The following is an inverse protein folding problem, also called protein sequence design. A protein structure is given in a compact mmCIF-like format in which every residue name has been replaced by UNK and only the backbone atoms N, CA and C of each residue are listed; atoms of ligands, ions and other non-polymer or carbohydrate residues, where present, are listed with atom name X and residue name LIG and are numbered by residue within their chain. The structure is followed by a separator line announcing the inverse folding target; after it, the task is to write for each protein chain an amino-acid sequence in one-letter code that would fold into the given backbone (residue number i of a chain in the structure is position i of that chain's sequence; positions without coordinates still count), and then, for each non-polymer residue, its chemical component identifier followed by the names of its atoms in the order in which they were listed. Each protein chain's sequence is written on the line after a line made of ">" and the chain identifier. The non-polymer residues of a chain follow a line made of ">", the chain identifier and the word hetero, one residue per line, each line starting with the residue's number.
data_IF_125021288425
#
_entry.id   IF_125021288425
#
_cell.length_a   1.000
_cell.length_b   1.000
_cell.length_c   1.000
_cell.angle_alpha   90.00
_cell.angle_beta   90.00
_cell.angle_gamma   90.00
#
_symmetry.space_group_name_H-M   'P 1'
#
loop_
_entity.id
_entity.type
_entity.pdbx_description
1 polymer ?
#
# COMPACT_ATOMS: atom_id res chain seq x y z
N UNK A 1 34.74 5.92 -0.62
CA UNK A 1 34.38 4.96 -0.24
C UNK A 1 33.53 4.79 -1.91
N UNK A 2 33.44 3.84 -2.77
CA UNK A 2 32.95 3.87 -4.05
C UNK A 2 32.00 3.10 -4.27
N UNK A 3 30.76 3.57 -4.03
CA UNK A 3 29.01 3.55 -3.99
C UNK A 3 29.09 2.44 -5.48
N UNK A 4 28.91 0.93 -4.94
CA UNK A 4 28.53 0.11 -6.26
C UNK A 4 26.80 -0.10 -6.46
N UNK A 5 26.53 0.49 -7.39
CA UNK A 5 25.11 0.73 -7.88
C UNK A 5 24.87 -0.53 -9.07
N UNK A 6 23.79 -0.77 -9.10
CA UNK A 6 22.89 -1.98 -10.37
C UNK A 6 22.17 -0.54 -11.49
N UNK A 7 21.91 -1.52 -12.73
CA UNK A 7 21.53 -0.66 -13.87
C UNK A 7 19.79 -0.94 -13.18
N UNK A 8 18.93 0.04 -13.15
CA UNK A 8 17.59 0.32 -12.97
C UNK A 8 16.58 -0.35 -13.61
N UNK A 9 15.99 -1.24 -13.06
CA UNK A 9 15.04 -2.33 -13.83
C UNK A 9 13.62 -2.08 -13.72
N UNK A 10 12.82 -1.72 -15.06
CA UNK A 10 11.11 -2.00 -14.47
C UNK A 10 10.23 -3.15 -14.22
N UNK A 11 10.50 -3.56 -12.87
CA UNK A 11 9.72 -4.87 -12.22
C UNK A 11 8.73 -5.45 -12.67
N UNK A 12 7.44 -3.59 -12.40
CA UNK A 12 6.12 -4.13 -13.09
C UNK A 12 5.80 -2.43 -13.42
N UNK A 13 5.09 -2.80 -14.84
CA UNK A 13 4.59 -1.87 -16.19
C UNK A 13 3.22 -1.47 -14.95
N UNK A 14 3.09 -1.06 -13.99
CA UNK A 14 1.55 -1.08 -13.55
C UNK A 14 0.68 -0.29 -13.85
N UNK A 15 1.07 0.67 -14.76
CA UNK A 15 0.52 2.08 -15.22
C UNK A 15 -0.54 2.57 -14.46
N UNK A 16 -0.14 2.61 -13.20
CA UNK A 16 -0.47 3.93 -12.14
C UNK A 16 -0.91 5.12 -12.89
N UNK A 17 -1.71 5.73 -11.75
CA UNK A 17 -2.28 7.14 -12.16
C UNK A 17 -1.32 7.68 -11.37
N UNK A 18 -1.10 7.61 -9.88
CA UNK A 18 -0.46 8.06 -9.27
C UNK A 18 0.26 6.84 -8.04
N UNK A 19 1.29 6.46 -8.31
CA UNK A 19 1.97 5.21 -7.33
C UNK A 19 2.96 6.07 -6.49
N UNK A 20 2.38 5.59 -5.05
CA UNK A 20 3.33 6.06 -4.24
C UNK A 20 3.13 5.08 -2.75
N UNK A 21 3.77 5.41 -1.97
CA UNK A 21 3.39 4.45 -0.44
C UNK A 21 4.13 3.38 -0.23
N UNK A 22 5.65 3.25 -1.27
CA UNK A 22 6.20 1.99 -1.25
C UNK A 22 6.47 1.69 -0.15
N UNK A 23 6.56 -0.12 0.15
CA UNK A 23 7.06 -0.57 1.87
C UNK A 23 7.25 -1.93 1.16
N UNK A 24 8.57 -2.58 1.85
CA UNK A 24 8.89 -3.95 1.64
C UNK A 24 8.49 -4.37 2.97
N UNK A 25 8.11 -5.61 2.46
CA UNK A 25 7.69 -6.55 3.90
C UNK A 25 8.17 -7.92 3.74
N UNK A 26 9.21 -7.78 4.57
CA UNK A 26 10.54 -9.06 4.42
C UNK A 26 9.66 -10.84 4.66
N UNK A 27 8.81 -10.59 5.43
CA UNK A 27 8.00 -11.52 6.17
C UNK A 27 6.84 -12.29 5.03
N UNK A 28 6.64 -11.79 4.46
CA UNK A 28 5.73 -11.54 2.99
C UNK A 28 6.20 -11.96 1.76
N UNK A 29 7.33 -11.96 1.89
CA UNK A 29 8.43 -11.63 0.56
C UNK A 29 7.61 -10.43 -0.17
N UNK A 30 7.16 -9.47 -0.05
CA UNK A 30 6.55 -8.39 -0.91
C UNK A 30 6.45 -7.32 -0.94
N UNK A 31 6.44 -6.83 -2.29
CA UNK A 31 6.57 -5.18 -2.16
C UNK A 31 5.60 -4.46 -2.48
N UNK A 32 4.61 -4.09 -1.52
CA UNK A 32 3.39 -3.02 -1.66
C UNK A 32 3.40 -1.80 -2.14
N UNK A 33 2.73 -1.18 -2.54
CA UNK A 33 2.77 0.32 -3.01
C UNK A 33 1.17 0.62 -3.26
N UNK A 34 0.61 1.86 -3.60
CA UNK A 34 -0.58 2.50 -4.11
C UNK A 34 -0.91 2.86 -5.05
N UNK A 35 -1.43 3.00 -5.89
CA UNK A 35 -2.38 3.87 -6.50
C UNK A 35 -3.41 4.86 -5.91
N UNK A 36 -3.17 6.19 -5.43
CA UNK A 36 -3.55 6.94 -4.92
C UNK A 36 -5.11 7.22 -5.47
N UNK A 37 -4.88 7.65 -6.65
CA UNK A 37 -5.99 8.24 -7.58
C UNK A 37 -6.91 6.96 -7.98
N UNK A 38 -6.54 5.98 -8.19
CA UNK A 38 -7.02 4.77 -8.59
C UNK A 38 -7.47 3.48 -7.70
N UNK A 39 -7.58 4.36 -6.19
CA UNK A 39 -7.57 3.59 -5.06
C UNK A 39 -7.67 2.08 -5.08
N UNK A 40 -6.00 1.45 -5.24
CA UNK A 40 -5.22 0.10 -5.56
C UNK A 40 -4.29 0.36 -4.60
N UNK A 41 -4.40 -1.26 -4.31
CA UNK A 41 -3.35 -1.52 -3.31
C UNK A 41 -2.42 -2.10 -4.42
N UNK A 42 -1.12 -2.42 -4.97
CA UNK A 42 -0.40 -3.11 -5.72
C UNK A 42 0.72 -4.21 -4.74
N UNK A 43 0.71 -5.41 -5.06
CA UNK A 43 1.67 -6.35 -4.34
C UNK A 43 2.30 -7.37 -5.54
N UNK A 44 3.60 -7.14 -5.00
CA UNK A 44 4.29 -7.80 -6.05
C UNK A 44 5.49 -8.83 -4.78
N UNK A 45 5.08 -10.11 -5.10
CA UNK A 45 5.73 -10.63 -4.27
C UNK A 45 7.40 -11.20 -4.84
N UNK A 46 8.28 -10.93 -4.63
CA UNK A 46 9.48 -11.43 -4.89
C UNK A 46 10.51 -12.59 -4.90
N UNK A 47 9.43 -13.45 -4.56
CA UNK A 47 10.39 -14.63 -4.70
C UNK A 47 9.27 -15.44 -5.86
N UNK A 48 8.49 -15.02 -5.82
CA UNK A 48 7.62 -15.98 -7.49
C UNK A 48 7.04 -14.83 -8.48
N UNK A 49 7.35 -13.87 -8.22
CA UNK A 49 6.92 -12.57 -9.36
C UNK A 49 5.26 -12.48 -9.24
N UNK A 50 4.52 -13.24 -8.49
CA UNK A 50 3.29 -13.16 -8.58
C UNK A 50 2.88 -11.51 -8.13
N UNK A 51 1.77 -11.20 -9.06
CA UNK A 51 1.56 -9.67 -9.14
C UNK A 51 -0.06 -9.70 -8.46
N UNK A 52 -0.44 -9.07 -7.36
CA UNK A 52 -1.67 -8.59 -6.73
C UNK A 52 -1.86 -7.61 -6.58
N UNK A 53 -3.59 -7.02 -6.80
CA UNK A 53 -3.80 -6.03 -7.27
C UNK A 53 -5.37 -5.97 -5.96
N UNK A 54 -5.61 -4.87 -5.08
CA UNK A 54 -6.64 -5.23 -3.73
C UNK A 54 -7.55 -3.77 -4.16
N UNK A 55 -8.67 -3.54 -4.76
CA UNK A 55 -9.62 -2.46 -4.18
C UNK A 55 -10.09 -2.05 -2.93
N UNK A 56 -9.39 -0.38 -2.83
CA UNK A 56 -10.04 -0.13 -1.72
C UNK A 56 -11.01 1.23 -2.17
N UNK A 57 -11.80 1.28 -0.92
CA UNK A 57 -13.10 2.57 -1.32
C UNK A 57 -12.73 3.76 -1.34
N UNK A 58 -11.91 4.50 -1.00
CA UNK A 58 -11.80 5.39 -0.52
C UNK A 58 -10.20 5.60 -1.34
N UNK A 59 -9.55 6.78 -1.39
CA UNK A 59 -7.95 7.36 -2.23
C UNK A 59 -7.25 7.17 -0.54
N UNK A 60 -6.15 6.25 -0.88
CA UNK A 60 -5.41 5.54 0.00
C UNK A 60 -4.01 6.18 -0.26
N UNK A 61 -3.40 7.14 0.90
CA UNK A 61 -2.27 7.72 0.56
C UNK A 61 -0.91 6.98 1.21
N UNK A 62 -1.17 6.35 1.76
CA UNK A 62 0.14 4.60 2.27
C UNK A 62 -0.93 3.66 2.93
N UNK A 63 0.14 2.82 2.97
CA UNK A 63 0.08 1.48 3.99
C UNK A 63 1.16 1.35 4.92
N UNK A 64 1.21 0.54 6.27
CA UNK A 64 1.72 0.32 6.65
C UNK A 64 1.73 -1.09 7.62
N UNK A 65 3.00 -1.78 7.30
CA UNK A 65 2.63 -3.11 7.75
C UNK A 65 2.62 -3.32 9.27
N UNK A 66 1.78 -4.18 9.97
CA UNK A 66 2.11 -4.58 11.50
C UNK A 66 2.47 -6.11 11.70
N UNK A 67 1.51 -6.46 11.18
CA UNK A 67 2.13 -8.32 11.74
C UNK A 67 1.08 -8.87 10.57
N UNK A 68 1.77 -10.23 10.55
CA UNK A 68 1.23 -11.33 9.34
C UNK A 68 0.35 -10.45 8.05
N UNK A 69 -1.02 -10.56 8.07
CA UNK A 69 -1.93 -10.04 7.02
C UNK A 69 -2.39 -8.83 7.36
N UNK A 70 -2.14 -8.00 8.81
CA UNK A 70 -2.66 -6.81 9.46
C UNK A 70 -2.20 -5.92 9.04
N UNK A 71 -2.53 -4.64 8.30
CA UNK A 71 -1.95 -3.30 7.65
C UNK A 71 -2.75 -2.27 8.31
N UNK A 72 -1.87 -1.13 8.71
CA UNK A 72 -2.82 0.63 9.02
C UNK A 72 -3.22 0.89 7.81
N UNK A 73 -3.97 1.25 6.93
CA UNK A 73 -4.30 2.17 5.64
C UNK A 73 -4.07 4.12 6.21
N UNK A 74 -3.84 4.58 5.32
CA UNK A 74 -3.72 5.97 5.57
C UNK A 74 -4.66 6.56 4.40
N UNK A 75 -6.34 6.09 4.63
CA UNK A 75 -7.02 6.52 3.79
C UNK A 75 -7.92 7.98 3.77
N UNK A 76 -8.51 8.60 2.71
CA UNK A 76 -9.09 9.98 3.04
C UNK A 76 -10.01 9.78 3.92
N UNK A 77 -9.51 11.09 5.45
CA UNK A 77 -10.48 10.99 6.51
C UNK A 77 -10.70 9.80 7.60
N UNK A 78 -9.63 8.53 7.53
CA UNK A 78 -9.57 7.25 7.88
C UNK A 78 -8.33 6.89 8.26
N UNK A 79 -7.62 6.44 9.55
CA UNK A 79 -6.62 5.16 9.31
C UNK A 79 -7.79 4.20 9.68
N UNK A 80 -7.23 3.02 8.78
CA UNK A 80 -8.16 1.70 8.85
C UNK A 80 -7.21 0.59 9.08
N UNK A 81 -7.33 -0.46 10.30
CA UNK A 81 -6.63 -1.48 10.38
C UNK A 81 -7.21 -2.13 10.03
N UNK A 82 -6.86 -3.32 9.00
CA UNK A 82 -7.30 -3.89 8.42
C UNK A 82 -6.45 -5.50 7.85
N UNK A 83 -7.33 -6.95 8.07
CA UNK A 83 -6.27 -7.76 7.29
C UNK A 83 -6.52 -8.02 5.79
N UNK A 84 -5.60 -7.46 5.11
CA UNK A 84 -5.55 -7.18 3.77
C UNK A 84 -5.93 -9.09 3.07
N UNK A 85 -5.67 -9.95 3.90
CA UNK A 85 -6.03 -11.32 3.18
C UNK A 85 -7.46 -11.50 3.24
N UNK A 86 -8.20 -11.70 4.45
CA UNK A 86 -9.48 -11.63 4.66
C UNK A 86 -10.57 -10.26 4.09
N UNK A 87 -9.29 -9.54 4.61
CA UNK A 87 -10.29 -8.09 3.86
C UNK A 87 -10.97 -7.60 4.94
N UNK A 88 -11.15 -8.32 6.23
CA UNK A 88 -11.68 -7.82 7.26
C UNK A 88 -10.94 -6.69 7.73
N UNK A 89 -11.59 -5.21 7.81
CA UNK A 89 -12.00 -4.07 8.80
C UNK A 89 -11.71 -5.08 10.38
N UNK A 90 -10.52 -4.00 10.92
CA UNK A 90 -10.27 -4.44 12.38
C UNK A 90 -10.37 -3.36 13.25
N UNK A 91 -10.17 -2.28 12.78
CA UNK A 91 -10.76 -0.52 13.33
C UNK A 91 -10.93 0.74 12.69
N UNK A 92 -11.39 1.34 12.60
CA UNK A 92 -10.70 2.58 11.57
C UNK A 92 -11.29 3.89 12.70
N UNK A 93 -10.24 4.57 13.09
CA UNK A 93 -10.38 5.97 13.43
C UNK A 93 -10.75 6.96 12.46
N UNK A 94 -11.45 8.24 12.48
CA UNK A 94 -11.89 9.30 11.65
C UNK A 94 -10.71 10.24 12.24
N UNK A 95 -10.27 10.82 11.36
CA UNK A 95 -9.15 11.67 11.19
C UNK A 95 -10.04 13.09 10.98
N UNK A 96 -10.04 14.09 11.49
CA UNK A 96 -10.57 15.26 11.47
C UNK A 96 -11.68 15.71 10.67
N UNK A 97 -12.95 15.01 11.51
CA UNK A 97 -14.34 14.79 11.22
C UNK A 97 -14.47 16.37 10.94
N UNK A 98 -14.03 17.31 11.08
CA UNK A 98 -14.58 18.97 11.05
C UNK A 98 -13.98 19.36 9.25
N UNK A 99 -13.01 18.73 9.38
CA UNK A 99 -12.20 19.32 7.81
C UNK A 99 -12.59 17.93 7.18
N UNK A 100 -13.19 18.12 6.57
CA UNK A 100 -13.29 17.03 5.39
C UNK A 100 -12.90 16.77 4.04
N UNK A 101 -12.35 18.56 4.02
CA UNK A 101 -11.20 18.56 2.43
C UNK A 101 -9.60 18.43 3.01
N UNK A 102 -9.07 18.32 4.28
CA UNK A 102 -7.93 17.74 4.51
C UNK A 102 -7.56 16.71 4.38
N UNK A 103 -6.32 16.93 3.79
CA UNK A 103 -6.05 14.99 3.52
C UNK A 103 -5.19 13.99 4.38
#
# INVERSE_FOLDING_TARGET
>A
MKITTSKPECVWKSKTLLGEGTLWVKSLNSIFFVDIKKKKIFILNTKNNKKKIIKVNKEIGFLSHIRKDIFILGLKGELRIVNLKTKKKIKSIIVEKDKPLNR
#
